data_IF_523563268677
#
_entry.id   IF_523563268677
#
_cell.length_a   1.000
_cell.length_b   1.000
_cell.length_c   1.000
_cell.angle_alpha   90.00
_cell.angle_beta   90.00
_cell.angle_gamma   90.00
#
_symmetry.space_group_name_H-M   'P 1'
#
loop_
_entity.id
_entity.type
_entity.pdbx_description
1 polymer ?
#
# COMPACT_ATOMS: atom_id res chain seq x y z
N UNK A 1 -12.99 -6.02 14.37
CA UNK A 1 -12.82 -6.22 15.90
C UNK A 1 -13.16 -7.89 16.58
N UNK A 2 -13.91 -8.30 16.05
CA UNK A 2 -13.94 -9.80 16.79
C UNK A 2 -13.45 -10.76 16.51
N UNK A 3 -12.57 -11.12 15.05
CA UNK A 3 -11.25 -11.91 15.03
C UNK A 3 -10.27 -11.20 15.75
N UNK A 4 -9.92 -10.04 16.06
CA UNK A 4 -8.81 -9.70 16.76
C UNK A 4 -8.94 -10.07 18.39
N UNK A 5 -9.96 -10.24 18.81
CA UNK A 5 -11.03 -10.69 20.20
C UNK A 5 -10.76 -12.40 20.26
N UNK A 6 -11.19 -12.67 19.02
CA UNK A 6 -10.68 -14.12 19.00
C UNK A 6 -9.17 -14.49 19.44
N UNK A 7 -8.14 -14.04 18.40
CA UNK A 7 -6.69 -14.05 18.44
C UNK A 7 -6.26 -13.89 20.26
N UNK A 8 -6.80 -13.03 20.62
CA UNK A 8 -6.48 -12.24 21.79
C UNK A 8 -7.00 -13.61 22.63
N UNK A 9 -7.78 -13.43 23.01
CA UNK A 9 -8.64 -14.33 24.13
C UNK A 9 -8.56 -15.52 24.45
N UNK A 10 -8.91 -16.24 23.15
CA UNK A 10 -9.12 -17.77 22.66
C UNK A 10 -7.77 -18.28 21.95
N UNK A 11 -7.01 -17.80 22.64
CA UNK A 11 -5.02 -17.91 21.70
C UNK A 11 -4.91 -19.05 21.56
N UNK A 12 -4.82 -20.25 22.62
CA UNK A 12 -4.51 -21.61 22.46
C UNK A 12 -5.28 -22.10 21.23
N UNK A 13 -6.56 -21.78 20.59
CA UNK A 13 -7.46 -21.93 19.94
C UNK A 13 -7.56 -21.26 18.65
N UNK A 14 -7.11 -20.53 18.69
CA UNK A 14 -6.92 -19.03 17.40
C UNK A 14 -5.79 -18.58 17.34
N UNK A 15 -4.60 -19.11 16.73
CA UNK A 15 -3.25 -18.32 16.84
C UNK A 15 -2.62 -18.24 15.50
N UNK A 16 -3.51 -18.32 14.18
CA UNK A 16 -3.57 -18.18 12.95
C UNK A 16 -4.39 -16.76 12.78
N UNK A 17 -4.31 -16.00 12.02
CA UNK A 17 -5.17 -15.06 11.65
C UNK A 17 -6.22 -15.47 10.69
N UNK A 18 -5.41 -16.25 9.47
CA UNK A 18 -6.46 -16.60 8.67
C UNK A 18 -7.08 -17.26 8.74
N UNK A 19 -6.96 -18.17 9.54
CA UNK A 19 -7.96 -19.32 10.18
C UNK A 19 -9.05 -18.39 10.98
N UNK A 20 -8.69 -17.90 11.99
CA UNK A 20 -9.58 -16.67 13.05
C UNK A 20 -10.45 -15.90 11.61
N UNK A 21 -9.96 -15.39 10.52
CA UNK A 21 -11.27 -14.42 9.84
C UNK A 21 -11.89 -15.84 8.88
N UNK A 22 -11.42 -16.74 8.30
CA UNK A 22 -11.93 -17.66 8.20
C UNK A 22 -13.44 -18.30 8.64
N UNK A 23 -12.76 -18.40 10.33
CA UNK A 23 -13.75 -18.59 10.90
C UNK A 23 -14.78 -17.73 11.59
N UNK A 24 -14.27 -16.79 11.20
CA UNK A 24 -15.42 -16.13 11.78
C UNK A 24 -16.62 -15.81 10.54
N UNK A 25 -16.31 -16.03 9.36
CA UNK A 25 -16.83 -15.57 8.18
C UNK A 25 -17.56 -17.01 7.82
N UNK A 26 -17.35 -17.98 8.36
CA UNK A 26 -18.15 -19.02 8.04
C UNK A 26 -19.66 -18.76 9.39
N UNK A 27 -18.92 -18.53 10.47
CA UNK A 27 -19.79 -18.37 11.84
C UNK A 27 -20.74 -17.28 11.88
N UNK A 28 -20.02 -16.23 10.70
CA UNK A 28 -21.07 -14.59 10.60
C UNK A 28 -22.18 -14.33 9.61
N UNK A 29 -21.55 -15.47 8.79
CA UNK A 29 -22.16 -14.76 7.15
C UNK A 29 -22.65 -16.15 6.80
N UNK A 30 -23.66 -16.73 5.65
CA UNK A 30 -24.20 -17.44 4.88
C UNK A 30 -23.40 -17.90 3.97
N UNK A 31 -22.88 -16.75 3.62
CA UNK A 31 -21.95 -17.38 2.16
C UNK A 31 -20.13 -16.77 2.19
N UNK A 32 -20.19 -16.81 3.53
CA UNK A 32 -18.75 -17.28 4.39
C UNK A 32 -17.95 -16.01 3.80
N UNK A 33 -18.69 -14.64 3.35
CA UNK A 33 -18.19 -13.27 3.24
C UNK A 33 -17.99 -12.47 4.46
N UNK A 34 -17.17 -12.82 5.79
CA UNK A 34 -17.23 -11.72 6.86
C UNK A 34 -15.95 -10.58 6.83
N UNK A 35 -14.89 -10.57 7.24
CA UNK A 35 -14.04 -9.43 6.75
C UNK A 35 -13.41 -9.81 5.21
N UNK A 36 -13.87 -8.82 4.67
CA UNK A 36 -13.55 -8.62 2.76
C UNK A 36 -12.75 -7.49 2.34
N UNK A 37 -12.59 -6.37 3.41
CA UNK A 37 -11.97 -5.23 2.94
C UNK A 37 -10.46 -5.76 3.44
N UNK A 38 -9.64 -5.68 2.35
CA UNK A 38 -7.91 -6.01 2.46
C UNK A 38 -7.38 -5.52 3.45
N UNK A 39 -7.66 -3.91 3.22
CA UNK A 39 -7.13 -3.38 5.01
C UNK A 39 -7.13 -3.88 5.85
N UNK A 40 -8.83 -4.39 6.07
CA UNK A 40 -9.37 -4.57 7.45
C UNK A 40 -8.37 -6.15 7.48
N UNK A 41 -8.22 -6.99 7.10
CA UNK A 41 -7.89 -8.13 7.08
C UNK A 41 -5.94 -7.98 7.23
N UNK A 42 -5.52 -7.14 6.79
CA UNK A 42 -3.87 -6.67 7.49
C UNK A 42 -4.29 -5.89 8.68
N UNK A 43 -4.84 -5.56 9.02
CA UNK A 43 -4.93 -4.85 10.57
C UNK A 43 -5.41 -6.55 11.03
N UNK A 44 -6.21 -7.44 11.16
CA UNK A 44 -6.23 -8.64 11.92
C UNK A 44 -4.77 -9.23 11.72
N UNK A 45 -3.95 -9.42 10.60
CA UNK A 45 -2.87 -10.17 10.62
C UNK A 45 -1.79 -9.55 11.04
N UNK A 46 -1.48 -7.58 11.18
CA UNK A 46 -0.76 -7.22 12.02
C UNK A 46 -0.69 -7.57 13.46
N UNK A 47 -2.19 -7.46 14.14
CA UNK A 47 -2.86 -7.54 15.51
C UNK A 47 -2.52 -9.36 15.98
N UNK A 48 -2.56 -10.55 15.12
CA UNK A 48 -2.16 -11.34 15.19
C UNK A 48 -0.31 -11.68 15.23
N UNK A 49 0.32 -10.94 14.42
CA UNK A 49 1.58 -10.66 14.55
C UNK A 49 2.22 -9.90 15.81
N UNK A 50 1.95 -8.86 16.39
CA UNK A 50 1.97 -8.52 17.91
C UNK A 50 1.68 -9.93 19.04
N UNK A 51 0.61 -10.24 18.95
CA UNK A 51 0.41 -11.45 19.65
C UNK A 51 1.43 -12.62 19.97
N UNK A 52 1.35 -13.05 18.51
CA UNK A 52 2.07 -14.57 18.27
C UNK A 52 4.11 -14.30 18.64
N UNK A 53 4.60 -13.17 18.18
CA UNK A 53 5.80 -12.64 18.45
C UNK A 53 6.18 -12.04 19.93
N UNK A 54 5.10 -11.54 20.41
CA UNK A 54 5.08 -10.78 21.70
C UNK A 54 5.74 -9.21 21.47
N UNK A 55 5.40 -8.92 20.53
CA UNK A 55 6.28 -7.67 19.95
C UNK A 55 5.06 -6.57 20.69
N UNK A 56 6.05 -5.21 21.19
CA UNK A 56 5.68 -3.68 21.89
C UNK A 56 5.77 -3.72 20.59
N UNK A 57 4.46 -2.84 20.35
CA UNK A 57 4.49 -1.64 19.27
C UNK A 57 5.17 -0.65 19.79
N UNK A 58 6.02 -0.24 19.06
CA UNK A 58 6.48 0.86 19.05
C UNK A 58 6.43 2.38 17.47
N UNK A 59 6.62 3.55 17.71
CA UNK A 59 6.88 4.55 16.51
C UNK A 59 7.84 3.67 15.57
N UNK A 60 7.26 3.91 14.30
CA UNK A 60 8.62 3.42 13.39
C UNK A 60 8.56 4.30 12.22
N UNK A 61 9.47 5.35 11.94
CA UNK A 61 9.47 6.33 11.14
C UNK A 61 10.18 6.06 10.02
N UNK A 62 9.41 6.44 8.81
CA UNK A 62 10.19 5.61 7.60
C UNK A 62 10.09 7.57 6.62
N UNK A 63 10.52 7.28 5.73
CA UNK A 63 10.54 8.53 4.33
C UNK A 63 9.92 8.04 3.38
N UNK A 64 8.60 8.23 3.24
CA UNK A 64 8.03 7.74 1.56
C UNK A 64 8.77 8.40 0.68
N UNK A 65 9.35 7.82 -0.27
CA UNK A 65 9.87 7.76 -1.61
C UNK A 65 9.24 8.09 -2.86
N UNK A 66 8.50 6.89 -2.81
CA UNK A 66 7.97 6.55 -4.44
C UNK A 66 7.02 5.97 -4.62
N UNK A 67 5.61 6.30 -5.21
CA UNK A 67 4.56 5.27 -5.48
C UNK A 67 5.06 4.81 -7.16
N UNK A 68 5.01 3.76 -7.22
CA UNK A 68 5.39 2.99 -8.91
C UNK A 68 4.06 2.15 -8.45
N UNK A 69 3.65 2.27 -10.15
CA UNK A 69 2.65 1.68 -10.43
C UNK A 69 2.81 0.80 -11.63
N UNK A 70 2.44 -0.42 -11.92
CA UNK A 70 3.59 -1.24 -12.92
C UNK A 70 1.68 -1.90 -13.53
N UNK A 71 2.14 -2.00 -15.21
CA UNK A 71 0.85 -3.34 -15.83
C UNK A 71 1.33 -3.62 -16.69
N UNK A 72 0.71 -4.53 -17.24
CA UNK A 72 0.91 -5.30 -18.74
C UNK A 72 0.47 -4.59 -19.72
N UNK A 73 0.66 -4.03 -21.07
CA UNK A 73 -0.37 -3.34 -21.56
C UNK A 73 -1.17 -4.61 -22.80
N UNK A 74 -2.23 -4.25 -22.47
CA UNK A 74 -3.55 -4.44 -24.13
C UNK A 74 -4.65 -3.66 -24.03
N UNK A 75 -4.45 -2.64 -23.04
CA UNK A 75 -5.85 -1.41 -22.53
C UNK A 75 -5.09 0.04 -22.93
N UNK A 76 -5.70 0.38 -23.68
CA UNK A 76 -5.28 2.05 -23.64
C UNK A 76 -6.06 2.47 -22.67
N UNK A 77 -5.62 2.73 -21.55
CA UNK A 77 -6.19 3.89 -20.38
C UNK A 77 -5.60 5.31 -20.75
N UNK A 78 -6.78 5.87 -21.28
CA UNK A 78 -6.73 7.25 -21.65
C UNK A 78 -7.64 7.83 -20.75
N UNK A 79 -6.24 8.22 -19.75
CA UNK A 79 -7.04 8.46 -18.01
C UNK A 79 -5.56 9.29 -17.61
N UNK A 80 -5.40 10.09 -16.86
CA UNK A 80 -4.34 10.39 -15.92
C UNK A 80 -4.37 9.95 -14.66
N UNK A 81 -4.00 9.81 -13.63
CA UNK A 81 -3.44 9.14 -12.52
C UNK A 81 -3.09 10.06 -11.36
N UNK A 82 -3.45 9.94 -9.96
CA UNK A 82 -2.72 11.07 -9.29
C UNK A 82 -3.15 10.09 -8.00
N UNK A 83 -2.44 10.56 -6.95
CA UNK A 83 -2.31 10.18 -5.46
C UNK A 83 -2.21 10.98 -4.37
N UNK A 84 -2.88 10.26 -3.41
CA UNK A 84 -2.81 11.44 -1.98
C UNK A 84 -2.08 10.75 -0.90
N UNK A 85 -1.27 11.15 -0.10
CA UNK A 85 -0.15 10.06 1.28
C UNK A 85 -1.28 10.53 2.34
N UNK A 86 -2.08 10.21 3.42
CA UNK A 86 -2.28 10.87 4.62
C UNK A 86 -2.02 9.70 6.09
N UNK A 87 -1.91 10.74 6.73
CA UNK A 87 -1.72 9.82 8.36
C UNK A 87 -3.28 9.46 8.54
N UNK A 88 -2.92 8.51 9.87
CA UNK A 88 -4.16 8.23 10.47
C UNK A 88 -5.26 8.74 10.79
N UNK A 89 -5.36 10.40 11.31
CA UNK A 89 -6.18 11.44 10.86
C UNK A 89 -6.70 11.60 9.56
N UNK A 90 -6.79 11.38 8.71
CA UNK A 90 -6.69 11.43 7.51
C UNK A 90 -6.03 13.26 6.78
N UNK A 91 -5.38 13.62 7.08
CA UNK A 91 -4.18 14.84 6.84
C UNK A 91 -3.81 14.62 5.78
N UNK A 92 -3.94 15.15 4.66
CA UNK A 92 -2.94 15.10 3.78
C UNK A 92 -1.89 15.49 3.62
N UNK A 93 -0.90 14.36 3.23
CA UNK A 93 0.72 14.73 3.98
C UNK A 93 1.19 15.60 2.48
N UNK A 94 0.76 14.47 1.61
CA UNK A 94 1.19 14.72 0.20
C UNK A 94 0.37 14.59 -1.02
N UNK A 95 0.13 15.24 -2.02
CA UNK A 95 -0.94 15.10 -3.05
C UNK A 95 -0.01 15.46 -4.27
N UNK A 96 0.01 14.00 -5.54
CA UNK A 96 0.52 14.04 -6.09
C UNK A 96 -0.01 15.24 -7.66
N UNK A 97 1.18 15.59 -8.48
CA UNK A 97 0.71 15.97 -9.61
C UNK A 97 -0.45 15.23 -10.66
N UNK A 98 -1.73 15.51 -11.61
CA UNK A 98 -1.69 14.05 -12.49
C UNK A 98 -0.97 13.70 -13.41
N UNK A 99 -0.53 12.56 -13.73
CA UNK A 99 0.08 11.91 -14.35
C UNK A 99 -1.06 11.24 -16.00
N UNK A 100 -0.45 11.62 -16.72
CA UNK A 100 -1.31 10.98 -18.36
C UNK A 100 -0.89 9.80 -18.49
N UNK A 101 -1.25 8.87 -18.90
CA UNK A 101 -1.45 7.38 -18.98
C UNK A 101 -1.41 7.52 -20.50
N UNK A 102 -0.43 8.09 -21.30
CA UNK A 102 -0.78 8.52 -22.78
C UNK A 102 0.30 7.13 -23.17
N UNK A 103 0.29 6.84 -24.33
CA UNK A 103 0.20 5.87 -25.40
C UNK A 103 2.08 5.48 -25.48
N UNK A 104 2.90 6.50 -25.57
CA UNK A 104 3.97 6.68 -25.77
C UNK A 104 5.08 7.57 -24.84
N UNK A 105 5.54 7.23 -23.67
CA UNK A 105 6.97 7.72 -22.97
C UNK A 105 8.14 7.55 -24.01
N UNK A 106 7.66 8.60 -24.94
CA UNK A 106 8.98 9.18 -25.29
C UNK A 106 9.37 9.84 -24.63
N UNK A 107 10.99 9.44 -24.35
CA UNK A 107 11.61 10.02 -23.26
C UNK A 107 11.56 12.06 -23.26
N UNK A 108 11.07 12.27 -22.53
CA UNK A 108 10.96 13.46 -22.31
C UNK A 108 12.40 13.75 -21.45
N UNK A 109 13.28 14.11 -21.46
CA UNK A 109 14.75 14.13 -21.12
C UNK A 109 14.80 15.88 -20.75
N UNK A 110 13.42 15.95 -19.67
CA UNK A 110 13.82 17.25 -18.98
C UNK A 110 13.86 17.18 -17.46
N UNK A 111 15.14 16.80 -16.94
CA UNK A 111 15.89 17.11 -15.73
C UNK A 111 15.66 16.13 -14.68
N UNK A 112 15.11 15.02 -14.73
CA UNK A 112 15.65 14.06 -13.62
C UNK A 112 16.34 13.09 -14.02
N UNK A 113 18.00 12.79 -13.69
CA UNK A 113 18.69 12.63 -14.04
C UNK A 113 19.16 10.51 -14.23
N UNK A 114 17.84 10.34 -13.33
CA UNK A 114 18.74 8.71 -12.84
C UNK A 114 17.41 8.20 -12.53
N UNK A 115 16.38 7.45 -13.69
CA UNK A 115 15.53 6.76 -13.89
C UNK A 115 15.40 6.01 -14.76
N UNK A 116 16.58 4.20 -14.29
CA UNK A 116 16.51 3.68 -15.93
C UNK A 116 14.71 2.92 -15.83
N UNK A 117 14.77 2.66 -17.11
CA UNK A 117 13.09 1.93 -17.90
C UNK A 117 14.15 0.63 -17.78
N UNK A 118 13.90 -0.20 -16.82
CA UNK A 118 14.38 -1.56 -17.00
C UNK A 118 12.79 -2.45 -18.09
N UNK A 119 13.56 -2.60 -19.34
CA UNK A 119 13.02 -2.93 -20.10
C UNK A 119 11.87 -4.40 -19.75
N UNK A 120 10.76 -4.68 -20.77
CA UNK A 120 9.39 -5.38 -20.99
C UNK A 120 8.48 -5.21 -20.04
N UNK A 121 8.37 -4.54 -19.03
CA UNK A 121 6.81 -4.26 -18.18
C UNK A 121 6.87 -2.57 -17.93
N UNK A 122 5.63 -2.03 -18.85
CA UNK A 122 5.96 -0.46 -18.54
C UNK A 122 5.52 0.02 -17.21
N UNK A 123 6.17 0.87 -16.46
CA UNK A 123 6.17 1.00 -15.12
C UNK A 123 6.00 2.63 -15.20
N UNK A 124 5.12 2.88 -14.60
CA UNK A 124 4.31 4.63 -13.95
C UNK A 124 5.35 5.15 -13.04
N UNK A 125 6.51 5.54 -12.67
CA UNK A 125 7.01 6.42 -11.74
C UNK A 125 6.10 7.64 -11.13
N UNK A 126 5.48 7.68 -10.15
CA UNK A 126 5.09 9.02 -9.48
C UNK A 126 5.74 9.17 -8.85
N UNK A 127 6.97 9.90 -8.98
CA UNK A 127 7.91 10.49 -8.00
C UNK A 127 7.18 11.50 -7.40
N UNK A 128 7.28 11.80 -5.98
CA UNK A 128 6.63 12.75 -5.05
C UNK A 128 7.45 14.15 -5.79
N UNK A 129 6.40 14.85 -6.55
CA UNK A 129 7.34 16.02 -7.04
C UNK A 129 8.51 16.92 -6.46
N UNK A 130 9.32 16.77 -7.13
CA UNK A 130 11.34 17.34 -6.61
C UNK A 130 11.67 16.22 -6.16
N UNK A 131 13.24 16.09 -6.27
CA UNK A 131 13.75 15.15 -5.63
C UNK A 131 14.26 15.27 -3.83
N UNK A 132 13.01 16.01 -3.63
CA UNK A 132 13.39 16.72 -2.05
C UNK A 132 12.08 16.28 -1.57
N UNK A 133 10.85 15.56 -1.92
CA UNK A 133 9.49 14.92 -0.85
C UNK A 133 10.17 14.33 0.10
N UNK A 134 10.94 14.09 0.85
CA UNK A 134 11.27 13.35 2.25
C UNK A 134 10.35 13.25 2.80
N UNK A 135 8.77 12.35 2.71
CA UNK A 135 7.79 12.75 3.33
C UNK A 135 7.87 11.98 4.77
N UNK A 136 8.02 12.30 5.67
CA UNK A 136 8.35 11.33 7.23
C UNK A 136 6.74 11.26 7.21
N UNK A 137 6.29 9.58 7.55
CA UNK A 137 5.30 8.93 8.16
C UNK A 137 5.27 8.05 8.96
N UNK A 138 4.50 7.83 9.82
CA UNK A 138 4.80 6.71 10.89
C UNK A 138 3.32 6.35 10.91
N UNK A 139 2.86 5.48 12.38
CA UNK A 139 1.53 4.43 12.01
C UNK A 139 1.22 4.29 11.27
N UNK A 140 -0.15 4.40 10.79
CA UNK A 140 -1.27 4.10 9.95
C UNK A 140 -1.02 5.11 9.00
N UNK A 141 -0.84 4.78 7.73
CA UNK A 141 -0.67 5.36 6.81
C UNK A 141 -2.04 5.11 5.47
N UNK A 142 -2.31 5.74 4.81
CA UNK A 142 -3.40 5.92 3.64
C UNK A 142 -3.01 6.29 2.90
N UNK A 143 -2.62 5.30 1.11
CA UNK A 143 -2.45 6.02 0.43
C UNK A 143 -4.19 5.59 -0.62
N UNK A 144 -4.31 6.81 -1.10
CA UNK A 144 -5.54 6.77 -1.93
C UNK A 144 -5.04 7.03 -3.42
N UNK A 145 -5.50 6.12 -4.78
CA UNK A 145 -5.19 6.56 -5.94
C UNK A 145 -6.39 7.01 -6.34
N UNK A 146 -6.43 8.45 -7.53
CA UNK A 146 -7.44 8.45 -8.11
C UNK A 146 -7.35 8.30 -9.99
N UNK A 147 -8.23 8.21 -10.45
CA UNK A 147 -8.29 8.21 -12.36
C UNK A 147 -9.14 9.41 -12.56
N UNK A 148 -8.77 9.60 -13.37
CA UNK A 148 -9.30 11.00 -14.57
C UNK A 148 -9.45 10.70 -15.25
N UNK A 149 -10.78 10.23 -16.05
CA UNK A 149 -10.66 9.55 -17.49
C UNK A 149 -10.87 10.51 -18.41
N UNK A 150 -10.98 11.81 -18.20
CA UNK A 150 -11.18 12.81 -19.26
C UNK A 150 -9.81 14.18 -19.15
N UNK A 151 -9.57 14.98 -19.67
CA UNK A 151 -8.68 16.10 -19.52
C UNK A 151 -9.75 16.72 -18.69
N UNK A 152 -10.82 17.10 -18.52
CA UNK A 152 -11.62 17.69 -17.53
C UNK A 152 -12.46 17.21 -16.76
N UNK A 153 -12.40 15.95 -16.78
CA UNK A 153 -13.05 15.36 -15.82
C UNK A 153 -12.72 15.51 -14.63
N UNK A 154 -13.49 15.30 -13.31
CA UNK A 154 -12.95 14.83 -12.17
C UNK A 154 -12.11 13.49 -11.77
N UNK A 155 -11.34 13.85 -10.89
CA UNK A 155 -10.57 12.61 -10.23
C UNK A 155 -11.58 12.14 -9.44
N UNK A 156 -12.14 10.63 -10.05
CA UNK A 156 -12.82 9.58 -9.22
C UNK A 156 -11.61 8.89 -8.52
N UNK A 157 -12.12 8.11 -7.48
CA UNK A 157 -10.85 7.63 -6.97
C UNK A 157 -11.26 6.30 -7.28
N UNK A 158 -9.82 5.65 -7.70
CA UNK A 158 -9.55 3.72 -7.90
C UNK A 158 -9.60 3.14 -6.92
N UNK A 159 -8.99 3.32 -6.16
CA UNK A 159 -8.59 2.77 -5.23
C UNK A 159 -7.89 2.71 -3.82
N UNK A 160 -7.47 2.40 -3.08
CA UNK A 160 -6.58 2.47 -1.62
C UNK A 160 -5.79 1.54 -0.83
N UNK A 161 -4.99 1.78 0.30
CA UNK A 161 -4.94 0.97 0.82
C UNK A 161 -4.16 1.37 2.42
N UNK A 162 -4.25 0.42 3.70
CA UNK A 162 -4.04 1.15 4.66
C UNK A 162 -2.52 0.74 5.04
N UNK A 163 -1.58 1.13 5.57
CA UNK A 163 -0.27 0.30 6.05
C UNK A 163 -0.18 0.98 7.08
N UNK A 164 0.48 0.37 8.64
CA UNK A 164 1.06 1.03 9.44
C UNK A 164 3.02 0.33 9.47
N UNK A 165 3.35 1.83 9.66
CA UNK A 165 5.04 1.89 9.48
C UNK A 165 5.82 0.64 9.95
N UNK A 166 4.87 0.52 11.20
CA UNK A 166 5.64 -0.83 12.54
C UNK A 166 5.71 -1.60 11.41
N UNK A 167 4.91 -2.62 10.97
CA UNK A 167 4.89 -3.85 10.58
C UNK A 167 6.01 -3.93 9.17
N UNK A 168 6.55 -2.53 8.89
CA UNK A 168 7.32 -2.96 7.59
C UNK A 168 8.71 -3.41 7.96
N UNK A 169 9.16 -4.39 7.46
CA UNK A 169 10.50 -5.45 7.41
C UNK A 169 11.94 -4.41 6.88
N UNK A 170 13.07 -4.33 8.09
CA UNK A 170 13.98 -3.22 7.95
C UNK A 170 14.54 -3.41 6.38
N UNK A 171 15.10 -5.37 6.09
CA UNK A 171 15.49 -5.31 4.64
C UNK A 171 14.71 -5.52 3.47
N UNK A 172 13.23 -4.92 3.45
CA UNK A 172 12.53 -4.59 2.76
C UNK A 172 12.07 -3.35 2.52
N UNK A 173 12.91 -2.31 1.54
CA UNK A 173 12.60 -1.05 1.33
C UNK A 173 10.99 -0.43 0.29
N UNK A 174 10.17 -1.84 0.34
CA UNK A 174 9.49 -1.81 -0.11
C UNK A 174 8.12 -1.80 0.04
N UNK A 175 6.55 -1.94 -0.35
CA UNK A 175 5.48 -2.35 -0.16
C UNK A 175 4.60 -2.96 -1.51
N UNK A 176 4.98 -4.26 -2.00
CA UNK A 176 4.29 -4.41 -2.79
C UNK A 176 2.89 -5.22 -2.57
N UNK A 177 1.99 -4.02 -3.60
CA UNK A 177 0.65 -5.13 -3.77
C UNK A 177 0.35 -5.18 -5.07
N UNK A 178 -0.21 -6.19 -5.09
CA UNK A 178 -1.05 -6.67 -6.62
C UNK A 178 -2.27 -6.62 -6.48
N UNK A 179 -3.18 -6.41 -7.61
CA UNK A 179 -4.79 -6.46 -7.97
C UNK A 179 -4.64 -8.36 -7.64
N UNK A 180 -4.14 -9.22 -8.23
CA UNK A 180 -4.35 -10.69 -8.48
C UNK A 180 -2.45 -11.19 -7.67
N UNK A 181 -3.21 -12.02 -6.76
CA UNK A 181 -1.94 -13.49 -5.89
C UNK A 181 -3.04 -14.38 -5.90
N UNK A 182 -2.63 -15.46 -6.32
CA UNK A 182 -2.93 -16.55 -5.99
C UNK A 182 -2.90 -17.10 -4.52
N UNK A 183 -2.37 -16.74 -3.30
CA UNK A 183 -2.19 -16.88 -2.23
C UNK A 183 -2.75 -16.23 -1.35
N UNK A 184 -3.15 -14.78 -1.45
CA UNK A 184 -3.45 -13.56 -1.13
C UNK A 184 -4.34 -12.58 -2.16
N UNK A 185 -5.79 -13.14 -2.30
CA UNK A 185 -6.50 -12.17 -3.00
C UNK A 185 -6.40 -10.73 -2.99
N UNK A 186 -5.88 -10.44 -3.60
CA UNK A 186 -6.45 -8.73 -3.77
C UNK A 186 -6.13 -8.39 -2.20
N UNK A 187 -5.14 -7.40 -2.06
CA UNK A 187 -4.70 -6.71 -1.35
C UNK A 187 -4.92 -4.91 -1.11
N UNK A 188 -5.71 -4.87 -2.53
CA UNK A 188 -5.98 -3.17 -2.31
C UNK A 188 -7.41 -3.12 -2.50
N UNK A 189 -7.69 -1.82 -1.43
CA UNK A 189 -8.96 -1.64 -1.60
C UNK A 189 -9.83 -0.70 -2.42
N UNK A 190 -10.90 -0.82 -2.76
CA UNK A 190 -11.78 -0.74 -4.37
C UNK A 190 -11.71 -1.79 -5.10
N UNK A 191 -10.38 -2.50 -5.68
CA UNK A 191 -9.94 -3.22 -7.05
C UNK A 191 -10.40 -5.03 -6.15
N UNK A 192 -10.78 -5.29 -4.68
CA UNK A 192 -10.90 -6.51 -4.52
C UNK A 192 -12.53 -6.94 -4.90
N UNK A 193 -13.16 -5.74 -5.64
CA UNK A 193 -14.81 -5.44 -6.20
C UNK A 193 -14.63 -5.75 -7.97
N UNK A 194 -13.40 -5.59 -8.40
CA UNK A 194 -13.36 -5.57 -9.68
C UNK A 194 -12.46 -7.20 -10.52
N UNK A 195 -13.20 -7.69 -9.86
CA UNK A 195 -12.82 -9.12 -10.30
C UNK A 195 -12.90 -9.78 -11.68
N UNK A 196 -13.32 -8.75 -12.67
CA UNK A 196 -13.49 -9.24 -14.08
C UNK A 196 -12.53 -7.62 -15.01
N UNK A 197 -11.54 -6.98 -14.01
CA UNK A 197 -11.09 -6.21 -14.32
C UNK A 197 -10.87 -5.37 -15.35
N UNK A 198 -12.56 -4.57 -15.35
CA UNK A 198 -12.88 -3.68 -16.03
C UNK A 198 -12.31 -2.75 -16.26
N UNK A 199 -11.52 -1.77 -14.69
CA UNK A 199 -10.99 -0.72 -14.41
C UNK A 199 -9.57 -0.84 -14.61
N UNK A 200 -8.96 -1.78 -14.20
CA UNK A 200 -7.67 -2.42 -14.30
C UNK A 200 -7.57 -3.81 -14.50
N UNK A 201 -5.98 -3.79 -15.25
CA UNK A 201 -5.85 -5.17 -15.75
C UNK A 201 -5.17 -5.97 -14.46
N UNK A 202 -5.83 -7.48 -14.37
CA UNK A 202 -4.78 -8.49 -13.58
C UNK A 202 -3.46 -7.76 -13.53
N UNK A 203 -2.67 -7.65 -14.08
CA UNK A 203 -1.18 -7.52 -13.92
C UNK A 203 -1.14 -5.75 -13.32
N UNK A 204 -1.98 -5.25 -12.75
CA UNK A 204 -1.59 -3.94 -12.19
C UNK A 204 -0.91 -4.41 -10.85
N UNK A 205 -0.20 -3.78 -10.35
CA UNK A 205 0.59 -3.48 -8.78
C UNK A 205 1.06 -2.14 -8.72
N UNK A 206 0.56 -2.07 -7.22
CA UNK A 206 1.19 -1.09 -6.58
C UNK A 206 2.61 -1.17 -5.75
N UNK A 207 3.54 -0.39 -6.02
CA UNK A 207 5.07 -0.46 -5.06
C UNK A 207 4.95 0.54 -4.10
N UNK A 208 5.10 0.76 -3.11
CA UNK A 208 5.88 2.22 -1.92
C UNK A 208 6.82 2.07 -1.83
N UNK A 209 7.66 2.83 -2.41
CA UNK A 209 9.09 2.60 -1.92
C UNK A 209 9.62 3.79 -0.68
N UNK A 210 10.57 3.29 0.10
CA UNK A 210 10.86 4.37 1.32
C UNK A 210 11.82 3.93 1.70
N UNK A 211 12.74 4.73 2.45
CA UNK A 211 13.71 4.88 3.63
C UNK A 211 13.47 4.58 4.88
N UNK A 212 14.46 4.28 6.01
CA UNK A 212 14.13 4.16 7.38
C UNK A 212 15.20 5.71 7.56
N UNK A 213 14.50 6.52 8.10
CA UNK A 213 15.39 7.32 9.35
C UNK A 213 16.22 6.73 10.30
N UNK A 214 17.03 7.17 10.12
CA UNK A 214 18.82 6.42 10.90
C UNK A 214 18.16 6.98 12.34
N UNK A 215 17.90 6.46 13.18
CA UNK A 215 17.85 6.56 14.21
C UNK A 215 18.91 7.11 14.81
N UNK A 216 19.34 8.24 15.63
CA UNK A 216 20.57 8.78 15.92
C UNK A 216 21.26 7.56 16.71
N UNK A 217 22.24 7.09 16.89
CA UNK A 217 23.14 6.23 17.70
C UNK A 217 22.93 6.98 18.85
N UNK A 218 22.85 5.80 19.99
CA UNK A 218 22.72 6.91 21.56
C UNK A 218 23.95 7.12 21.64
N UNK A 219 24.42 8.46 22.14
CA UNK A 219 25.59 9.09 22.63
C UNK A 219 25.75 8.28 23.67
N UNK A 220 26.61 7.18 23.68
CA UNK A 220 27.04 6.63 25.11
C UNK A 220 28.51 7.53 25.69
N UNK A 221 27.80 8.16 26.43
CA UNK A 221 28.50 9.12 27.30
C UNK A 221 29.67 8.25 27.62
N UNK A 222 30.55 8.04 27.27
CA UNK A 222 31.68 7.44 28.56
C UNK A 222 32.08 8.16 29.91
N UNK A 223 31.89 7.53 30.77
CA UNK A 223 31.73 8.07 32.31
C UNK A 223 33.55 8.59 32.17
N UNK A 224 33.60 9.69 32.53
CA UNK A 224 34.62 10.83 33.04
C UNK A 224 35.30 9.80 34.45
#
# INVERSE_FOLDING_TARGET
>A
MSCCFLLYYYRDEFNDPLETLRFYAQQRTSNEKGVTIPSQRRYVEYFGHLLNYQLIYTLKQIVFTVLLITYEQNQVINSSISYTVSSYNRRIQYQSFEFSLERDITMHQDSIANYSVLNATHKYFIPSSNQQCQIPLEEDVLIEIFLTKTKRGKPEKLCHFWFNTFFLVDSKMQILLSNYNEKHPENIDGLHKDKFHRLVPASFTISVLFDYIPTASPIFSQPD
#
